data_IF_202652142422
#
_entry.id   IF_202652142422
#
_cell.length_a   1.000
_cell.length_b   1.000
_cell.length_c   1.000
_cell.angle_alpha   90.00
_cell.angle_beta   90.00
_cell.angle_gamma   90.00
#
_symmetry.space_group_name_H-M   'P 1'
#
loop_
_entity.id
_entity.type
_entity.pdbx_description
1 polymer ?
#
# COMPACT_ATOMS: atom_id res chain seq x y z
N UNK A 1 23.66 -32.86 6.88
CA UNK A 1 22.27 -33.05 6.48
C UNK A 1 21.28 -33.18 7.69
N UNK A 2 20.69 -32.46 7.91
CA UNK A 2 19.66 -32.34 9.59
C UNK A 2 18.56 -32.75 9.54
N UNK A 3 17.66 -33.29 10.60
CA UNK A 3 16.22 -33.38 10.49
C UNK A 3 15.82 -32.00 11.11
N UNK A 4 14.22 -32.18 11.10
CA UNK A 4 13.83 -30.63 11.22
C UNK A 4 13.76 -30.28 12.83
N UNK A 5 13.69 -32.02 13.93
CA UNK A 5 14.40 -31.83 15.01
C UNK A 5 15.34 -31.02 15.37
N UNK A 6 16.82 -32.11 15.18
CA UNK A 6 18.00 -30.93 15.04
C UNK A 6 18.11 -29.65 14.81
N UNK A 7 17.02 -29.08 13.84
CA UNK A 7 17.14 -28.07 13.20
C UNK A 7 16.51 -27.01 14.39
N UNK A 8 15.07 -27.52 15.04
CA UNK A 8 14.53 -26.87 16.03
C UNK A 8 15.44 -26.88 16.90
N UNK A 9 16.26 -27.50 17.63
CA UNK A 9 17.54 -27.04 18.27
C UNK A 9 18.63 -25.98 18.58
N UNK A 10 18.95 -26.49 16.95
CA UNK A 10 19.95 -25.22 16.80
C UNK A 10 19.40 -23.38 16.50
N UNK A 11 18.13 -23.55 16.00
CA UNK A 11 17.29 -22.35 15.66
C UNK A 11 16.71 -22.02 17.34
N UNK A 12 16.58 -22.97 18.21
CA UNK A 12 15.84 -22.49 19.54
C UNK A 12 14.20 -22.04 19.04
N UNK A 13 13.66 -23.11 18.28
CA UNK A 13 12.37 -23.04 18.47
C UNK A 13 11.66 -24.49 17.91
N UNK A 14 10.34 -23.83 17.92
CA UNK A 14 9.62 -25.88 18.09
C UNK A 14 9.73 -25.97 16.36
N UNK A 15 9.87 -28.00 16.53
CA UNK A 15 9.56 -27.97 15.21
C UNK A 15 8.68 -27.91 14.49
N UNK A 16 7.32 -27.59 14.87
CA UNK A 16 6.50 -27.03 13.81
C UNK A 16 6.63 -25.89 13.49
N UNK A 17 7.20 -24.84 14.47
CA UNK A 17 7.95 -23.41 13.63
C UNK A 17 8.60 -23.63 12.33
N UNK A 18 9.78 -24.78 12.68
CA UNK A 18 10.67 -24.99 11.52
C UNK A 18 9.86 -25.79 10.41
N UNK A 19 8.99 -26.60 10.35
CA UNK A 19 7.74 -27.21 9.47
C UNK A 19 6.78 -25.79 8.93
N UNK A 20 6.65 -24.61 9.51
CA UNK A 20 5.87 -23.50 9.58
C UNK A 20 6.93 -22.30 8.49
N UNK A 21 8.70 -22.66 8.63
CA UNK A 21 9.48 -21.68 8.35
C UNK A 21 9.49 -22.48 6.45
N UNK A 22 9.50 -23.86 6.12
CA UNK A 22 9.70 -24.77 5.03
C UNK A 22 8.70 -24.42 4.18
N UNK A 23 7.45 -24.49 4.81
CA UNK A 23 5.85 -24.23 3.97
C UNK A 23 5.84 -22.83 3.19
N UNK A 24 6.23 -21.99 4.31
CA UNK A 24 6.72 -19.78 3.56
C UNK A 24 7.82 -20.46 3.04
N UNK A 25 8.96 -20.80 2.53
CA UNK A 25 9.94 -20.25 1.80
C UNK A 25 11.22 -20.17 2.36
N UNK A 26 10.82 -19.35 3.31
CA UNK A 26 11.80 -18.80 4.47
C UNK A 26 12.89 -19.92 5.07
N UNK A 27 13.25 -21.03 4.83
CA UNK A 27 14.31 -22.02 5.43
C UNK A 27 14.40 -22.78 4.20
N UNK A 28 14.99 -22.84 3.20
CA UNK A 28 15.52 -24.03 2.64
C UNK A 28 14.99 -25.61 3.28
N UNK A 29 14.64 -26.52 2.63
CA UNK A 29 14.39 -27.75 2.42
C UNK A 29 14.39 -28.91 1.41
N UNK A 30 14.82 -30.25 1.44
CA UNK A 30 14.12 -30.88 0.56
C UNK A 30 13.99 -32.06 1.26
N UNK A 31 13.10 -32.40 0.55
CA UNK A 31 11.85 -33.38 1.11
C UNK A 31 12.31 -35.38 0.48
N UNK A 32 13.40 -35.73 1.18
CA UNK A 32 13.72 -36.88 1.30
C UNK A 32 12.73 -38.22 1.79
N UNK A 33 11.68 -38.70 0.71
CA UNK A 33 10.83 -39.56 1.50
C UNK A 33 9.95 -39.20 1.48
N UNK A 34 9.41 -39.17 2.85
CA UNK A 34 8.14 -38.92 4.07
C UNK A 34 8.82 -37.87 4.96
N UNK A 35 10.33 -37.18 4.81
CA UNK A 35 10.78 -36.76 5.87
C UNK A 35 11.30 -35.27 5.19
N UNK A 36 10.95 -34.04 5.49
CA UNK A 36 12.23 -32.54 5.74
C UNK A 36 13.47 -32.97 5.84
N UNK A 37 14.62 -32.63 5.09
CA UNK A 37 16.13 -32.47 5.33
C UNK A 37 16.58 -31.30 5.40
N UNK A 38 17.28 -30.74 6.14
CA UNK A 38 17.71 -29.52 5.69
C UNK A 38 19.09 -29.07 5.77
N UNK A 39 20.03 -28.47 5.11
CA UNK A 39 21.51 -28.55 5.04
C UNK A 39 21.47 -27.73 6.29
N UNK A 40 22.89 -27.87 7.00
CA UNK A 40 23.31 -27.81 8.04
C UNK A 40 24.08 -26.06 7.97
N UNK A 41 24.19 -26.20 6.62
CA UNK A 41 25.21 -24.18 6.41
C UNK A 41 23.58 -23.45 6.42
N UNK A 42 22.40 -23.77 5.59
CA UNK A 42 21.51 -22.93 6.04
C UNK A 42 20.45 -22.71 7.18
N UNK A 43 20.85 -23.43 8.01
CA UNK A 43 20.43 -23.59 9.43
C UNK A 43 21.13 -22.66 10.21
N UNK A 44 22.51 -22.90 10.27
CA UNK A 44 23.49 -22.37 10.67
C UNK A 44 23.78 -20.53 10.63
N UNK A 45 23.29 -20.00 9.14
CA UNK A 45 23.35 -18.95 8.62
C UNK A 45 21.89 -18.19 9.36
N UNK A 46 21.01 -19.15 8.88
CA UNK A 46 19.60 -18.32 9.79
C UNK A 46 19.95 -17.83 11.43
N UNK A 47 20.49 -19.09 12.25
CA UNK A 47 20.73 -19.07 13.82
C UNK A 47 21.76 -17.63 14.19
N UNK A 48 22.80 -17.49 13.25
CA UNK A 48 23.96 -16.90 13.34
C UNK A 48 23.13 -14.93 12.98
N UNK A 49 21.65 -15.01 12.26
CA UNK A 49 20.98 -13.89 11.50
C UNK A 49 20.20 -13.31 12.65
N UNK A 50 19.56 -14.40 13.49
CA UNK A 50 18.82 -13.91 14.76
C UNK A 50 17.84 -13.29 14.33
N UNK A 51 16.78 -13.26 13.65
CA UNK A 51 15.86 -12.15 13.24
C UNK A 51 14.98 -11.57 13.90
N UNK A 52 15.45 -10.64 14.98
CA UNK A 52 14.90 -9.98 16.35
C UNK A 52 13.44 -10.74 16.63
N UNK A 53 13.26 -11.08 17.84
CA UNK A 53 12.17 -11.54 18.82
C UNK A 53 11.33 -10.60 18.97
N UNK A 54 10.88 -9.70 17.48
CA UNK A 54 10.15 -8.35 17.74
C UNK A 54 8.67 -8.76 16.75
N UNK A 55 7.96 -7.88 17.07
CA UNK A 55 6.44 -7.75 15.70
C UNK A 55 7.59 -8.03 14.79
N UNK A 56 7.21 -8.80 13.37
CA UNK A 56 7.66 -9.23 12.41
C UNK A 56 8.39 -7.77 11.54
N UNK A 57 9.36 -7.56 11.67
CA UNK A 57 9.59 -6.46 10.71
C UNK A 57 9.15 -7.31 9.09
N UNK A 58 8.00 -6.45 8.27
CA UNK A 58 8.22 -6.46 7.59
C UNK A 58 9.29 -6.62 6.58
N UNK A 59 9.65 -7.46 6.45
CA UNK A 59 10.84 -8.00 5.39
C UNK A 59 9.77 -7.89 3.59
N UNK A 60 10.24 -6.74 3.04
CA UNK A 60 9.61 -6.50 1.67
C UNK A 60 9.32 -7.49 1.08
N UNK A 61 8.04 -7.71 1.63
CA UNK A 61 6.26 -7.45 0.70
C UNK A 61 6.78 -5.97 0.80
N UNK A 62 6.62 -5.10 -0.33
CA UNK A 62 6.25 -3.68 -0.79
C UNK A 62 5.36 -3.55 0.78
N UNK A 63 5.56 -3.02 1.34
CA UNK A 63 4.75 -2.25 2.94
C UNK A 63 4.14 -1.57 1.47
N UNK A 64 2.16 -1.83 2.09
CA UNK A 64 1.63 -0.97 2.30
C UNK A 64 2.56 0.26 2.57
N UNK A 65 2.99 0.99 1.40
CA UNK A 65 3.59 2.46 1.61
C UNK A 65 2.85 3.45 2.34
N UNK A 66 2.87 3.59 3.56
CA UNK A 66 2.42 4.49 4.46
C UNK A 66 0.85 4.87 3.87
N UNK A 67 -0.12 4.24 4.22
CA UNK A 67 -1.26 4.54 4.03
C UNK A 67 -1.90 6.08 4.13
N UNK A 68 -0.99 6.68 5.20
CA UNK A 68 -0.84 8.06 4.85
C UNK A 68 -0.63 9.50 3.81
N UNK A 69 0.62 8.60 3.00
CA UNK A 69 1.50 8.91 1.75
C UNK A 69 0.47 9.31 0.61
N UNK A 70 -0.47 7.98 0.64
CA UNK A 70 -1.42 7.92 -1.21
C UNK A 70 -2.36 8.91 -0.53
N UNK A 71 -3.00 8.76 0.54
CA UNK A 71 -4.33 9.98 1.45
C UNK A 71 -3.93 11.37 1.74
N UNK A 72 -2.67 11.61 1.76
CA UNK A 72 -1.79 12.85 1.93
C UNK A 72 -1.41 13.68 0.16
N UNK A 73 -0.85 12.43 -0.82
CA UNK A 73 -0.93 12.78 -1.99
C UNK A 73 -2.18 13.27 -2.61
N UNK A 74 -3.08 12.68 -2.21
CA UNK A 74 -4.79 12.59 -2.72
C UNK A 74 -5.39 13.92 -2.47
N UNK A 75 -5.16 14.26 -0.95
CA UNK A 75 -5.72 15.37 -0.14
C UNK A 75 -4.49 16.56 -1.06
N UNK A 76 -3.47 16.66 -1.50
CA UNK A 76 -2.88 17.59 -2.03
C UNK A 76 -3.51 17.63 -3.50
N UNK A 77 -3.37 16.44 -4.13
CA UNK A 77 -4.34 16.52 -5.57
C UNK A 77 -5.63 17.26 -5.36
N UNK A 78 -6.26 16.40 -4.63
CA UNK A 78 -7.75 17.13 -4.39
C UNK A 78 -7.58 18.74 -4.52
N UNK A 79 -6.45 18.94 -3.39
CA UNK A 79 -6.62 20.89 -3.20
C UNK A 79 -6.29 21.15 -4.81
N UNK A 80 -5.06 20.58 -5.53
CA UNK A 80 -4.29 21.26 -6.26
C UNK A 80 -5.65 21.34 -7.59
N UNK A 81 -6.40 19.93 -7.45
CA UNK A 81 -7.69 20.46 -9.02
C UNK A 81 -8.65 21.31 -8.30
N UNK A 82 -9.28 21.35 -6.85
CA UNK A 82 -10.05 21.95 -6.88
C UNK A 82 -9.47 23.56 -6.90
N UNK A 83 -8.53 24.23 -6.82
CA UNK A 83 -8.05 25.30 -7.10
C UNK A 83 -7.82 26.03 -8.15
N UNK A 84 -7.55 25.29 -9.30
CA UNK A 84 -7.62 25.38 -10.86
C UNK A 84 -9.24 25.15 -11.26
N UNK A 85 -10.15 24.11 -10.99
CA UNK A 85 -11.42 24.27 -10.94
C UNK A 85 -12.76 24.93 -10.51
N UNK A 86 -12.07 25.78 -9.59
CA UNK A 86 -13.15 26.22 -8.66
C UNK A 86 -13.41 27.04 -9.81
N UNK A 87 -12.34 27.81 -10.53
CA UNK A 87 -12.33 29.45 -11.01
C UNK A 87 -13.64 28.88 -12.30
N UNK A 88 -14.30 29.93 -12.55
CA UNK A 88 -15.31 29.64 -13.62
C UNK A 88 -15.04 29.93 -14.99
N UNK A 89 -14.94 29.24 -16.02
CA UNK A 89 -14.24 29.04 -17.17
C UNK A 89 -14.99 29.88 -17.90
N UNK A 90 -14.48 30.74 -18.72
CA UNK A 90 -14.98 31.68 -19.67
C UNK A 90 -15.11 30.56 -21.25
N UNK A 91 -16.48 31.08 -21.74
CA UNK A 91 -16.77 30.87 -23.13
C UNK A 91 -15.52 30.43 -24.30
N UNK A 92 -15.01 31.70 -24.51
CA UNK A 92 -13.53 31.27 -25.04
C UNK A 92 -12.76 30.30 -24.48
N UNK A 93 -12.50 29.65 -23.06
CA UNK A 93 -11.88 28.91 -22.90
C UNK A 93 -12.18 27.38 -22.58
N UNK A 94 -13.54 27.17 -22.76
CA UNK A 94 -14.25 25.99 -23.30
C UNK A 94 -14.49 25.59 -24.47
N UNK A 95 -14.69 26.46 -25.53
CA UNK A 95 -14.53 26.73 -26.77
C UNK A 95 -13.00 26.25 -27.44
N UNK A 96 -11.81 26.50 -26.85
CA UNK A 96 -10.50 26.12 -26.99
C UNK A 96 -10.26 24.45 -26.41
N UNK A 97 -11.29 24.05 -25.75
CA UNK A 97 -10.86 22.74 -25.42
C UNK A 97 -11.38 21.54 -26.58
N UNK A 98 -9.91 20.77 -26.95
CA UNK A 98 -10.56 19.65 -28.38
C UNK A 98 -11.21 18.44 -27.74
N UNK A 99 -11.15 18.18 -27.06
CA UNK A 99 -12.02 17.26 -25.73
C UNK A 99 -13.84 17.83 -25.89
N UNK A 100 -14.41 16.94 -26.28
CA UNK A 100 -16.15 17.77 -25.84
C UNK A 100 -16.31 17.23 -24.57
N UNK A 101 -15.39 15.62 -23.68
CA UNK A 101 -15.75 15.00 -22.50
C UNK A 101 -15.11 16.30 -21.68
N UNK A 102 -13.95 16.65 -21.81
CA UNK A 102 -12.93 17.48 -21.19
C UNK A 102 -13.88 18.84 -20.93
N UNK A 103 -14.40 19.48 -21.79
CA UNK A 103 -15.50 20.63 -21.92
C UNK A 103 -16.33 20.66 -20.91
N UNK A 104 -17.68 20.07 -21.31
CA UNK A 104 -18.21 19.11 -20.01
C UNK A 104 -17.91 18.97 -18.65
N UNK A 105 -17.02 17.89 -18.54
CA UNK A 105 -16.30 18.67 -17.33
C UNK A 105 -16.11 19.44 -16.74
N UNK A 106 -15.51 20.40 -17.07
CA UNK A 106 -15.21 22.00 -17.17
C UNK A 106 -16.24 22.45 -15.97
N UNK A 107 -17.32 22.81 -17.32
CA UNK A 107 -18.77 23.35 -17.24
C UNK A 107 -19.34 22.88 -15.83
N UNK A 108 -19.47 21.24 -15.36
CA UNK A 108 -20.29 20.76 -14.78
C UNK A 108 -19.45 21.12 -13.04
N UNK A 109 -17.88 21.03 -12.89
CA UNK A 109 -17.64 21.32 -12.09
C UNK A 109 -17.73 23.05 -11.84
N UNK A 110 -17.34 23.80 -12.53
CA UNK A 110 -18.05 25.11 -12.10
C UNK A 110 -19.08 25.49 -11.37
N UNK A 111 -19.98 24.89 -12.41
CA UNK A 111 -21.29 24.75 -11.70
C UNK A 111 -21.68 24.58 -10.14
N UNK A 112 -20.82 23.03 -10.12
CA UNK A 112 -21.27 22.80 -8.76
C UNK A 112 -20.48 23.70 -7.89
N UNK A 113 -19.68 24.19 -7.59
CA UNK A 113 -19.15 25.75 -7.01
C UNK A 113 -19.53 26.70 -6.79
N UNK A 114 -20.68 27.28 -8.12
CA UNK A 114 -21.50 28.13 -8.13
C UNK A 114 -22.41 28.00 -7.43
N UNK A 115 -23.11 26.53 -7.32
CA UNK A 115 -24.47 26.76 -6.92
C UNK A 115 -24.51 26.45 -5.04
N UNK A 116 -22.93 25.86 -4.85
CA UNK A 116 -22.38 25.46 -3.59
C UNK A 116 -22.09 26.94 -3.33
N UNK A 117 -21.88 27.91 -3.70
CA UNK A 117 -21.65 29.70 -3.12
C UNK A 117 -22.46 30.04 -3.25
N UNK A 118 -23.96 29.98 -4.12
CA UNK A 118 -25.04 30.53 -3.84
C UNK A 118 -26.06 29.69 -2.98
N UNK A 119 -25.66 28.63 -2.58
CA UNK A 119 -26.35 27.92 -1.09
C UNK A 119 -25.89 28.10 0.13
N UNK A 120 -24.50 28.66 0.32
CA UNK A 120 -24.16 29.39 1.48
C UNK A 120 -24.44 30.50 1.71
N UNK A 121 -24.16 31.61 0.52
CA UNK A 121 -25.25 32.94 0.53
C UNK A 121 -26.78 32.53 1.08
N UNK A 122 -27.41 32.17 0.56
CA UNK A 122 -28.96 31.92 1.19
C UNK A 122 -28.94 31.49 2.72
N UNK A 123 -28.25 30.72 3.00
CA UNK A 123 -27.87 30.15 4.29
C UNK A 123 -26.99 31.31 5.67
N UNK A 124 -26.59 32.41 4.85
CA UNK A 124 -26.03 33.31 5.26
C UNK A 124 -27.41 34.73 5.33
N UNK A 125 -28.09 34.32 4.84
CA UNK A 125 -29.68 35.23 4.75
C UNK A 125 -29.09 36.23 3.69
N UNK A 126 -28.46 36.32 2.96
CA UNK A 126 -27.71 37.57 1.72
C UNK A 126 -29.04 37.54 0.77
N UNK A 127 -29.61 36.89 0.75
CA UNK A 127 -31.00 36.66 -0.19
C UNK A 127 -32.06 36.26 0.52
#
# INVERSE_FOLDING_TARGET
>A
MLSVVESAEILQVTPTRVRALIAQGALPAQKVGRTWTLREEDVMQRAATRPSAGRPRKADVPSPADDSKPHAAASELYRACKDHLAACPSAAEIAAIDDPEQAAFRIAVADFFLQRKQSELVRQGVF
#
